data_IF_456498243387
#
_entry.id   IF_456498243387
#
_cell.length_a   1.000
_cell.length_b   1.000
_cell.length_c   1.000
_cell.angle_alpha   90.00
_cell.angle_beta   90.00
_cell.angle_gamma   90.00
#
_symmetry.space_group_name_H-M   'P 1'
#
loop_
_entity.id
_entity.type
_entity.pdbx_description
1 polymer ?
#
# COMPACT_ATOMS: atom_id res chain seq x y z
N UNK A 1 13.36 -69.65 67.44
CA UNK A 1 12.88 -70.45 66.15
C UNK A 1 11.54 -69.85 66.23
N UNK A 2 11.10 -68.74 65.43
CA UNK A 2 11.07 -68.05 64.15
C UNK A 2 10.01 -68.93 63.20
N UNK A 3 9.00 -68.55 62.96
CA UNK A 3 8.23 -68.43 62.03
C UNK A 3 7.46 -68.17 61.81
N UNK A 4 7.02 -66.47 61.40
CA UNK A 4 5.65 -66.15 61.13
C UNK A 4 6.88 -64.36 60.28
N UNK A 5 7.79 -64.51 60.02
CA UNK A 5 8.41 -63.61 59.21
C UNK A 5 9.27 -64.02 58.06
N UNK A 6 7.86 -64.40 57.19
CA UNK A 6 8.41 -64.58 55.78
C UNK A 6 6.58 -64.38 54.39
N UNK A 7 6.04 -63.53 54.72
CA UNK A 7 5.37 -63.21 54.03
C UNK A 7 6.03 -62.25 52.96
N UNK A 8 7.14 -62.86 52.75
CA UNK A 8 7.98 -62.36 51.50
C UNK A 8 6.99 -61.85 50.32
N UNK A 9 6.44 -60.15 49.89
CA UNK A 9 6.11 -60.22 48.82
C UNK A 9 6.70 -61.05 47.56
N UNK A 10 6.08 -62.14 46.99
CA UNK A 10 6.25 -62.83 46.17
C UNK A 10 5.26 -62.80 45.04
N UNK A 11 6.57 -62.16 44.25
CA UNK A 11 5.88 -61.43 42.77
C UNK A 11 5.70 -63.06 42.18
N UNK A 12 5.41 -62.50 41.05
CA UNK A 12 4.79 -63.55 40.07
C UNK A 12 6.21 -63.95 38.83
N UNK A 13 5.78 -64.85 38.52
CA UNK A 13 6.97 -64.91 36.80
C UNK A 13 7.25 -63.67 36.17
N UNK A 14 6.12 -62.77 35.85
CA UNK A 14 6.36 -61.73 35.07
C UNK A 14 7.25 -60.10 36.22
N UNK A 15 7.17 -60.32 37.43
CA UNK A 15 7.36 -59.73 38.68
C UNK A 15 6.54 -58.90 39.17
N UNK A 16 5.36 -59.23 39.31
CA UNK A 16 4.16 -58.27 39.95
C UNK A 16 3.70 -59.19 41.68
N UNK A 17 3.45 -58.33 41.97
CA UNK A 17 2.82 -59.14 43.47
C UNK A 17 1.25 -59.65 43.52
N UNK A 18 0.64 -59.80 44.89
CA UNK A 18 -0.32 -60.57 44.43
C UNK A 18 -2.19 -59.57 44.38
N UNK A 19 -1.27 -58.08 44.24
CA UNK A 19 -1.86 -56.90 44.45
C UNK A 19 -2.13 -56.49 42.90
N UNK A 20 -1.08 -56.83 42.37
CA UNK A 20 -0.84 -56.88 40.75
C UNK A 20 0.42 -56.22 40.62
N UNK A 21 1.03 -55.14 41.67
CA UNK A 21 2.17 -54.11 41.41
C UNK A 21 3.79 -54.78 41.30
N UNK A 22 4.69 -53.84 40.33
CA UNK A 22 5.96 -54.43 40.26
C UNK A 22 6.44 -54.24 41.73
N UNK A 23 7.80 -54.48 41.95
CA UNK A 23 8.98 -54.24 42.77
C UNK A 23 9.02 -52.49 43.29
N UNK A 24 8.84 -51.97 42.17
CA UNK A 24 8.19 -50.40 42.29
C UNK A 24 7.72 -49.73 42.74
N UNK A 25 6.02 -51.04 42.92
CA UNK A 25 4.96 -50.11 43.04
C UNK A 25 3.83 -50.02 42.49
N UNK A 26 4.43 -50.49 41.06
CA UNK A 26 3.48 -50.13 39.50
C UNK A 26 2.66 -51.07 39.11
N UNK A 27 1.75 -50.77 38.79
CA UNK A 27 0.73 -52.12 37.97
C UNK A 27 1.70 -52.25 36.62
N UNK A 28 0.70 -53.40 36.25
CA UNK A 28 1.06 -53.58 34.78
C UNK A 28 0.58 -52.32 33.55
N UNK A 29 -0.32 -51.59 34.25
CA UNK A 29 -0.63 -50.59 33.51
C UNK A 29 0.44 -49.55 33.89
N UNK A 30 1.40 -49.63 34.53
CA UNK A 30 2.45 -48.67 34.81
C UNK A 30 2.10 -47.25 36.05
N UNK A 31 1.05 -47.74 37.06
CA UNK A 31 0.12 -46.98 38.18
C UNK A 31 0.40 -47.39 39.19
N UNK A 32 0.93 -46.43 40.57
CA UNK A 32 0.70 -47.38 41.65
C UNK A 32 -0.45 -47.52 42.13
N UNK A 33 -0.17 -47.75 43.69
CA UNK A 33 -1.83 -48.30 44.14
C UNK A 33 -2.80 -47.07 44.59
N UNK A 34 -1.93 -45.24 44.44
CA UNK A 34 -2.58 -44.55 44.81
C UNK A 34 -3.28 -43.72 43.35
N UNK A 35 -2.71 -44.82 41.91
CA UNK A 35 -3.61 -44.22 40.47
C UNK A 35 -2.39 -43.70 40.03
N UNK A 36 -0.92 -43.28 40.58
CA UNK A 36 -0.69 -41.95 39.82
C UNK A 36 0.51 -43.16 39.13
N UNK A 37 1.74 -42.30 37.66
CA UNK A 37 2.87 -42.91 37.10
C UNK A 37 3.93 -42.74 37.77
N UNK A 38 5.20 -43.39 37.05
CA UNK A 38 6.45 -43.31 37.89
C UNK A 38 6.77 -41.68 37.76
N UNK A 39 6.39 -41.02 36.95
CA UNK A 39 6.38 -39.28 36.96
C UNK A 39 5.62 -38.95 37.42
N UNK A 40 4.48 -39.27 38.56
CA UNK A 40 3.87 -38.82 39.55
C UNK A 40 2.30 -38.53 38.94
N UNK A 41 2.02 -38.45 37.89
CA UNK A 41 0.47 -37.97 37.27
C UNK A 41 -0.25 -39.33 36.80
N UNK A 42 -1.75 -38.68 37.56
CA UNK A 42 -3.13 -39.70 37.50
C UNK A 42 -3.15 -40.19 35.66
N UNK A 43 -4.20 -41.21 35.46
CA UNK A 43 -4.26 -41.83 34.29
C UNK A 43 -4.68 -40.57 33.07
N UNK A 44 -5.23 -39.30 34.08
CA UNK A 44 -6.09 -38.16 33.11
C UNK A 44 -4.73 -37.54 32.60
N UNK A 45 -3.28 -37.39 33.33
CA UNK A 45 -2.23 -36.70 33.16
C UNK A 45 -1.63 -35.92 34.35
N UNK A 46 -2.76 -35.17 35.61
CA UNK A 46 -2.74 -34.39 36.38
C UNK A 46 -1.96 -35.19 37.51
N UNK A 47 -1.40 -34.41 38.21
CA UNK A 47 -0.54 -34.31 39.21
C UNK A 47 -0.91 -34.55 40.63
N UNK A 48 -0.38 -35.04 42.02
CA UNK A 48 -1.43 -34.95 43.13
C UNK A 48 -1.89 -33.63 43.88
N UNK A 49 -1.55 -32.14 43.07
CA UNK A 49 -2.30 -31.19 43.09
C UNK A 49 -3.14 -30.78 41.96
N UNK A 50 -3.79 -31.60 41.06
CA UNK A 50 -4.08 -31.58 40.01
C UNK A 50 -4.02 -30.58 38.90
N UNK A 51 -2.95 -30.65 38.43
CA UNK A 51 -1.92 -29.75 37.33
C UNK A 51 -1.41 -30.73 36.26
N UNK A 52 -1.47 -30.58 35.15
CA UNK A 52 -1.02 -31.20 33.96
C UNK A 52 0.32 -31.08 34.11
N UNK A 53 1.50 -31.52 33.08
CA UNK A 53 2.41 -31.32 33.11
C UNK A 53 3.19 -30.01 32.70
N UNK A 54 1.97 -29.28 32.09
CA UNK A 54 2.69 -27.81 31.78
C UNK A 54 2.04 -26.86 32.56
N UNK A 55 1.19 -27.17 33.57
CA UNK A 55 1.14 -26.75 35.09
C UNK A 55 -0.37 -26.02 35.08
N UNK A 56 -1.05 -26.78 34.64
CA UNK A 56 -3.06 -25.93 34.54
C UNK A 56 -3.63 -27.26 34.94
N UNK A 57 -4.11 -26.74 36.00
CA UNK A 57 -5.65 -27.47 36.67
C UNK A 57 -6.29 -28.24 35.19
N UNK A 58 -7.75 -28.69 35.79
CA UNK A 58 -8.30 -29.39 35.28
C UNK A 58 -9.24 -28.23 34.05
N UNK A 59 -9.24 -27.32 34.70
CA UNK A 59 -9.91 -26.50 34.35
C UNK A 59 -9.15 -25.53 33.14
N UNK A 60 -7.86 -25.49 33.03
CA UNK A 60 -7.03 -25.22 32.23
C UNK A 60 -5.98 -23.63 32.71
N UNK A 61 -6.18 -23.59 34.07
CA UNK A 61 -5.21 -22.60 34.66
C UNK A 61 -4.01 -22.58 35.26
N UNK A 62 -3.36 -22.08 35.32
CA UNK A 62 -1.79 -22.49 36.36
C UNK A 62 -2.26 -22.06 37.41
N UNK A 63 -1.67 -22.17 38.65
CA UNK A 63 -1.27 -22.28 40.18
C UNK A 63 -1.61 -21.00 40.34
N UNK A 64 -1.13 -19.88 39.54
CA UNK A 64 -1.57 -18.26 39.85
C UNK A 64 -3.50 -17.65 39.09
N UNK A 65 -3.72 -18.43 38.60
CA UNK A 65 -5.18 -18.78 38.17
C UNK A 65 -5.15 -17.98 36.44
N UNK A 66 -4.01 -18.29 36.10
CA UNK A 66 -3.88 -17.69 34.64
C UNK A 66 -4.67 -18.86 33.35
N UNK A 67 -5.30 -18.69 32.58
CA UNK A 67 -5.72 -20.02 31.49
C UNK A 67 -4.49 -19.50 30.78
N UNK A 68 -4.25 -20.43 29.70
CA UNK A 68 -2.86 -20.88 28.80
C UNK A 68 -3.14 -19.93 27.77
N UNK A 69 -3.70 -19.31 27.76
CA UNK A 69 -2.89 -17.65 27.21
C UNK A 69 -2.24 -16.75 28.01
N UNK A 70 -2.34 -16.97 29.35
CA UNK A 70 -1.61 -15.89 30.05
C UNK A 70 -2.55 -14.92 30.26
N UNK A 71 -3.97 -14.87 30.96
CA UNK A 71 -5.07 -14.28 31.34
C UNK A 71 -5.72 -14.66 32.56
N UNK A 72 -6.02 -13.68 33.33
CA UNK A 72 -6.54 -14.26 34.62
C UNK A 72 -7.91 -12.47 34.75
N UNK A 73 -9.02 -13.35 34.83
CA UNK A 73 -10.60 -12.28 34.92
C UNK A 73 -10.31 -11.80 33.89
N UNK A 74 -9.54 -12.27 32.45
CA UNK A 74 -9.67 -11.15 31.24
C UNK A 74 -8.30 -10.42 30.86
N UNK A 75 -7.35 -10.05 32.13
CA UNK A 75 -6.28 -9.32 32.40
C UNK A 75 -5.11 -10.69 31.92
N UNK A 76 -3.69 -10.26 31.62
CA UNK A 76 -2.50 -10.66 31.23
C UNK A 76 -1.93 -10.32 32.93
N UNK A 77 -0.90 -10.78 33.14
CA UNK A 77 0.21 -10.48 34.22
C UNK A 77 0.44 -9.11 34.31
N UNK A 78 0.63 -8.39 33.73
CA UNK A 78 0.45 -6.82 33.43
C UNK A 78 -0.84 -6.17 33.67
N UNK A 79 -1.90 -6.78 34.27
CA UNK A 79 -2.92 -6.05 33.98
C UNK A 79 -3.61 -5.70 33.23
N UNK A 80 -3.27 -6.10 31.53
CA UNK A 80 -3.90 -5.52 30.34
C UNK A 80 -4.77 -6.56 29.62
N UNK A 81 -6.08 -6.07 29.12
CA UNK A 81 -6.60 -7.09 28.46
C UNK A 81 -6.24 -7.44 27.36
N UNK A 82 -7.19 -8.01 26.75
CA UNK A 82 -6.71 -8.68 25.45
C UNK A 82 -6.46 -7.56 23.96
N UNK A 83 -6.79 -6.56 24.57
CA UNK A 83 -6.96 -5.46 23.38
C UNK A 83 -5.93 -4.35 23.93
N UNK A 84 -4.76 -4.93 24.86
CA UNK A 84 -3.85 -3.68 25.40
C UNK A 84 -4.24 -2.73 26.84
N UNK A 85 -5.75 -2.72 27.07
CA UNK A 85 -5.69 -1.80 27.91
C UNK A 85 -6.06 -2.10 29.61
N UNK A 86 -5.46 -1.72 30.69
CA UNK A 86 -5.91 -1.84 32.25
C UNK A 86 -7.12 -1.67 32.52
N UNK A 87 -7.70 -2.21 33.58
CA UNK A 87 -8.85 -2.06 34.09
C UNK A 87 -9.41 -0.42 33.95
N UNK A 88 -8.66 0.58 33.71
CA UNK A 88 -9.03 2.09 33.78
C UNK A 88 -9.02 2.31 32.78
N UNK A 89 -8.97 1.58 31.63
CA UNK A 89 -9.08 1.45 30.00
C UNK A 89 -7.97 2.11 29.58
N UNK A 90 -6.71 2.17 29.86
CA UNK A 90 -5.43 2.93 29.79
C UNK A 90 -4.39 1.80 28.78
N UNK A 91 -3.56 1.83 27.56
CA UNK A 91 -3.28 1.21 27.42
C UNK A 91 -1.65 1.57 28.49
N UNK A 92 -0.57 0.39 27.99
CA UNK A 92 1.07 0.46 28.60
C UNK A 92 1.38 1.98 28.31
N UNK A 93 1.15 2.68 27.55
CA UNK A 93 1.64 3.87 27.32
C UNK A 93 0.81 5.17 27.36
N UNK A 94 -0.04 5.01 28.45
CA UNK A 94 -0.84 5.21 29.43
C UNK A 94 -2.05 6.58 29.05
N UNK A 95 -2.50 6.07 27.47
CA UNK A 95 -3.50 6.56 26.67
C UNK A 95 -4.90 5.87 26.75
N UNK A 96 -5.92 6.29 27.04
CA UNK A 96 -7.41 5.25 26.24
C UNK A 96 -7.16 5.22 25.05
N UNK A 97 -8.24 4.31 24.75
CA UNK A 97 -8.51 3.99 22.97
C UNK A 97 -9.22 5.26 22.22
N UNK A 98 -9.64 6.12 22.93
CA UNK A 98 -9.53 7.31 22.13
C UNK A 98 -8.33 7.99 22.13
N UNK A 99 -7.04 7.73 22.58
CA UNK A 99 -5.64 8.36 22.46
C UNK A 99 -5.29 9.64 23.09
N UNK A 100 -5.90 9.56 24.63
CA UNK A 100 -5.70 11.02 25.31
C UNK A 100 -5.64 10.10 26.75
N UNK A 101 -4.79 10.79 26.92
CA UNK A 101 -4.17 10.51 29.34
C UNK A 101 -5.27 10.94 29.31
N UNK A 102 -4.52 10.68 31.24
CA UNK A 102 -5.62 10.53 32.32
C UNK A 102 -6.27 11.63 32.02
N UNK A 103 -5.04 12.75 31.76
CA UNK A 103 -5.28 14.48 32.06
C UNK A 103 -6.30 15.10 30.44
N UNK A 104 -6.74 14.18 29.68
CA UNK A 104 -7.23 14.27 28.46
C UNK A 104 -6.64 14.66 27.50
N UNK A 105 -5.17 14.70 27.40
CA UNK A 105 -4.03 15.09 26.17
C UNK A 105 -3.81 13.78 25.57
N UNK A 106 -3.79 14.43 23.84
CA UNK A 106 -3.04 13.43 23.36
C UNK A 106 -1.15 13.06 23.52
N UNK A 107 -0.79 12.57 22.61
CA UNK A 107 0.13 12.55 22.90
C UNK A 107 1.22 13.01 22.10
N UNK A 108 0.94 14.31 21.70
CA UNK A 108 1.60 15.74 21.28
C UNK A 108 0.96 16.41 21.76
N UNK A 109 0.34 16.15 23.29
CA UNK A 109 0.11 17.09 24.54
C UNK A 109 -1.10 18.09 24.22
N UNK A 110 -2.33 17.65 23.10
CA UNK A 110 -3.45 18.45 22.68
C UNK A 110 -4.70 17.92 23.53
N UNK A 111 -5.73 18.85 24.00
CA UNK A 111 -6.40 18.44 24.47
C UNK A 111 -7.78 17.61 23.61
N UNK A 112 -8.50 17.20 23.95
CA UNK A 112 -9.82 16.77 22.78
C UNK A 112 -10.15 18.52 21.64
N UNK A 113 -10.27 19.21 22.62
CA UNK A 113 -10.95 20.74 21.99
C UNK A 113 -9.72 21.24 21.52
N UNK A 114 -8.43 20.59 20.85
CA UNK A 114 -7.53 20.89 20.25
C UNK A 114 -6.85 21.67 21.30
N UNK A 115 -6.38 22.26 22.71
CA UNK A 115 -5.63 23.15 23.11
C UNK A 115 -4.40 22.24 23.80
N UNK A 116 -3.16 22.70 23.60
CA UNK A 116 -1.61 22.21 23.71
C UNK A 116 -1.46 22.59 25.15
N UNK A 117 -0.96 22.06 25.94
CA UNK A 117 -0.94 21.77 27.22
C UNK A 117 -0.07 22.54 27.86
N UNK A 118 1.31 22.97 27.11
CA UNK A 118 2.03 23.46 27.20
C UNK A 118 1.95 25.32 27.30
N UNK A 119 1.25 25.46 25.72
CA UNK A 119 1.02 26.88 25.43
C UNK A 119 -0.34 27.23 25.37
N UNK A 120 -1.35 26.46 26.15
CA UNK A 120 -2.40 26.78 26.67
C UNK A 120 -3.38 27.32 25.42
N UNK A 121 -3.18 26.87 24.05
CA UNK A 121 -3.82 27.60 22.93
C UNK A 121 -3.75 26.33 21.95
N UNK A 122 -4.20 26.46 20.65
CA UNK A 122 -4.55 25.94 19.58
C UNK A 122 -3.54 25.07 18.57
N UNK A 123 -1.59 25.60 19.63
CA UNK A 123 -0.72 25.69 19.03
C UNK A 123 0.50 24.88 19.52
N UNK A 124 1.04 23.89 19.61
CA UNK A 124 2.18 23.50 20.27
C UNK A 124 3.47 24.17 20.10
N UNK A 125 4.38 24.19 21.02
CA UNK A 125 5.43 25.20 21.25
C UNK A 125 6.44 25.25 19.45
N UNK A 126 6.07 24.36 18.35
CA UNK A 126 6.25 25.04 17.45
C UNK A 126 5.88 25.68 16.28
N UNK A 127 4.48 25.82 17.05
CA UNK A 127 3.51 26.62 16.38
C UNK A 127 2.86 25.82 15.54
N UNK A 128 2.69 24.00 15.35
CA UNK A 128 1.68 23.64 15.09
C UNK A 128 0.76 23.11 15.48
N UNK A 129 -0.99 23.56 15.30
CA UNK A 129 -1.83 22.56 15.72
C UNK A 129 -2.25 21.47 15.26
N UNK A 130 -2.88 20.89 16.06
CA UNK A 130 -3.47 19.25 15.97
C UNK A 130 -3.75 18.44 15.29
N UNK A 131 -3.46 19.47 14.47
CA UNK A 131 -3.56 18.69 12.71
C UNK A 131 -2.40 18.70 12.03
N UNK A 132 -1.18 19.56 12.83
CA UNK A 132 -0.18 19.52 12.37
C UNK A 132 -0.09 20.37 10.95
N UNK A 133 -0.78 21.58 11.17
CA UNK A 133 -1.04 23.06 10.66
C UNK A 133 -0.37 24.39 11.49
N UNK A 134 0.25 24.52 10.94
CA UNK A 134 0.97 26.24 11.41
C UNK A 134 -0.04 27.08 11.76
N UNK A 135 -0.71 28.28 12.15
CA UNK A 135 -1.37 29.41 11.88
C UNK A 135 -1.76 29.58 10.80
N UNK A 136 -1.03 29.78 9.74
CA UNK A 136 -1.35 30.02 8.42
C UNK A 136 -2.06 28.76 7.34
N UNK A 137 -2.16 27.62 8.16
CA UNK A 137 -2.62 26.40 8.04
C UNK A 137 -1.43 25.64 6.67
N UNK A 138 -0.40 26.06 7.27
CA UNK A 138 0.86 24.90 6.32
C UNK A 138 1.17 23.86 7.35
N UNK A 139 1.62 23.00 6.75
CA UNK A 139 2.31 21.96 7.89
C UNK A 139 3.85 22.38 7.66
N UNK A 140 4.67 21.25 8.46
CA UNK A 140 6.35 21.60 8.55
C UNK A 140 6.76 21.57 7.31
N UNK A 141 6.26 21.01 6.47
CA UNK A 141 6.72 21.27 4.73
C UNK A 141 6.29 21.92 3.99
N UNK A 142 5.61 23.13 4.68
CA UNK A 142 5.07 24.23 4.02
C UNK A 142 3.65 23.67 3.39
N UNK A 143 2.94 22.85 3.22
CA UNK A 143 1.86 22.59 1.87
C UNK A 143 0.70 22.86 3.17
N UNK A 144 -0.52 23.21 2.76
CA UNK A 144 -1.45 23.02 3.37
C UNK A 144 -2.29 22.18 3.54
N UNK A 145 -4.13 22.07 3.69
CA UNK A 145 -4.94 20.37 3.87
C UNK A 145 -4.82 19.78 2.31
N UNK A 146 -4.87 20.82 1.71
CA UNK A 146 -5.01 20.38 0.31
C UNK A 146 -3.79 19.77 -0.66
N UNK A 147 -2.52 20.24 -0.34
CA UNK A 147 -1.26 19.44 -0.38
C UNK A 147 -0.49 20.74 -1.15
N UNK A 148 -0.66 21.97 -1.43
CA UNK A 148 -0.82 22.68 -1.80
C UNK A 148 0.59 23.84 -0.95
N UNK A 149 1.61 24.36 -1.46
CA UNK A 149 2.48 24.99 -0.84
C UNK A 149 1.85 26.85 -0.73
N UNK A 150 2.28 27.68 -0.59
CA UNK A 150 1.88 29.24 -0.40
C UNK A 150 1.48 29.88 -1.61
N UNK A 151 2.44 29.19 -2.64
CA UNK A 151 2.30 29.62 -3.87
C UNK A 151 1.05 28.67 -4.80
N UNK A 152 0.66 27.76 -4.04
CA UNK A 152 -0.37 27.12 -4.81
C UNK A 152 0.09 25.78 -5.61
N UNK A 153 1.37 25.01 -5.29
CA UNK A 153 2.08 24.31 -6.05
C UNK A 153 1.92 23.13 -5.24
N UNK A 154 1.78 21.93 -5.46
CA UNK A 154 1.92 20.98 -4.84
C UNK A 154 3.38 20.28 -4.32
N UNK A 155 3.68 19.19 -4.45
CA UNK A 155 4.81 18.97 -3.74
C UNK A 155 5.95 17.98 -5.04
N UNK A 156 5.03 17.93 -6.27
CA UNK A 156 5.44 17.80 -7.76
C UNK A 156 5.59 18.80 -8.59
N UNK A 157 5.61 19.95 -7.96
CA UNK A 157 5.64 21.72 -8.52
C UNK A 157 4.17 21.89 -9.44
N UNK A 158 3.32 21.33 -9.51
CA UNK A 158 1.60 21.25 -9.89
C UNK A 158 1.04 22.09 -9.33
N UNK A 159 0.54 23.18 -9.97
CA UNK A 159 -1.16 23.48 -9.41
C UNK A 159 -1.93 22.96 -9.05
N UNK A 160 -3.36 23.18 -8.77
CA UNK A 160 -4.35 22.57 -8.48
C UNK A 160 -5.08 21.99 -10.00
N UNK A 161 -4.79 22.66 -11.02
CA UNK A 161 -5.23 22.62 -12.43
C UNK A 161 -4.75 21.51 -12.99
N UNK A 162 -3.12 21.12 -12.31
CA UNK A 162 -2.13 20.07 -12.74
C UNK A 162 -1.17 20.76 -13.53
N UNK A 163 -0.66 22.31 -13.72
CA UNK A 163 -0.05 22.71 -14.52
C UNK A 163 1.53 23.26 -13.66
N UNK A 164 2.54 22.88 -14.23
CA UNK A 164 3.56 23.23 -13.20
C UNK A 164 3.92 25.05 -13.25
N UNK A 165 5.06 25.88 -12.58
CA UNK A 165 4.98 27.27 -12.85
C UNK A 165 5.26 27.74 -14.58
N UNK A 166 6.00 27.22 -14.93
CA UNK A 166 5.59 27.61 -16.21
C UNK A 166 4.69 27.08 -17.39
N UNK A 167 3.50 26.87 -16.74
CA UNK A 167 2.05 26.55 -17.47
C UNK A 167 2.06 25.29 -18.19
N UNK A 168 2.84 24.39 -17.51
CA UNK A 168 2.73 22.90 -18.57
C UNK A 168 2.33 21.50 -17.83
N UNK A 169 1.74 21.10 -18.36
CA UNK A 169 0.92 19.33 -17.29
C UNK A 169 2.48 18.61 -17.22
N UNK A 170 1.85 17.63 -16.43
CA UNK A 170 2.81 16.33 -16.51
C UNK A 170 3.52 15.49 -17.41
N UNK A 171 2.56 15.80 -18.65
CA UNK A 171 2.97 15.40 -19.54
C UNK A 171 3.80 16.30 -20.72
N UNK A 172 3.52 17.87 -20.19
CA UNK A 172 4.65 18.75 -20.73
C UNK A 172 3.71 19.37 -22.04
N UNK A 173 2.14 19.70 -21.98
CA UNK A 173 1.74 20.60 -22.25
C UNK A 173 0.82 21.40 -21.97
N UNK A 174 1.02 22.44 -22.28
CA UNK A 174 0.25 24.06 -21.99
C UNK A 174 -0.97 23.60 -21.84
N UNK A 175 -2.15 24.39 -21.16
CA UNK A 175 -3.59 24.26 -20.65
C UNK A 175 -4.13 24.42 -22.57
N UNK A 176 -3.39 25.07 -23.68
CA UNK A 176 -3.43 25.29 -24.94
C UNK A 176 -3.52 23.79 -25.75
N UNK A 177 -2.73 22.98 -25.14
CA UNK A 177 -2.69 21.50 -25.56
C UNK A 177 -1.27 21.67 -26.50
N UNK A 178 -0.33 22.42 -26.41
CA UNK A 178 0.90 22.49 -27.03
C UNK A 178 2.04 22.33 -26.02
N UNK A 179 3.02 21.77 -26.65
CA UNK A 179 4.77 21.14 -25.60
C UNK A 179 4.73 23.10 -25.76
N UNK A 180 6.33 22.40 -25.06
CA UNK A 180 7.41 23.69 -24.68
C UNK A 180 7.69 24.64 -26.30
N UNK A 181 7.92 23.70 -27.63
CA UNK A 181 8.19 23.77 -28.75
C UNK A 181 6.99 24.59 -29.61
N UNK A 182 5.76 24.50 -29.11
CA UNK A 182 4.49 25.14 -29.70
C UNK A 182 3.93 23.81 -30.78
N UNK A 183 4.10 22.68 -30.34
CA UNK A 183 3.33 20.94 -31.14
C UNK A 183 2.22 20.39 -30.15
N UNK A 184 1.36 19.86 -30.45
CA UNK A 184 0.33 19.26 -29.94
C UNK A 184 0.69 17.61 -29.47
N UNK A 185 -0.30 16.89 -29.14
CA UNK A 185 0.18 15.74 -28.71
C UNK A 185 0.28 14.96 -29.82
N UNK A 186 -0.06 15.41 -31.03
CA UNK A 186 0.43 14.77 -32.19
C UNK A 186 1.40 15.48 -33.38
N UNK A 187 1.93 16.32 -32.55
CA UNK A 187 3.24 16.51 -33.54
C UNK A 187 2.81 18.01 -34.14
N UNK A 188 1.78 18.41 -33.90
CA UNK A 188 1.05 19.88 -35.43
C UNK A 188 1.57 21.18 -33.98
N UNK A 189 1.89 21.97 -35.13
CA UNK A 189 1.42 23.33 -34.26
C UNK A 189 0.15 23.62 -34.19
N UNK A 190 -0.07 25.21 -33.59
CA UNK A 190 -1.65 26.09 -34.33
C UNK A 190 -2.01 26.10 -35.67
N UNK A 191 -1.00 26.13 -36.39
CA UNK A 191 -1.70 26.22 -37.84
C UNK A 191 -2.06 24.60 -38.35
N UNK A 192 -1.82 23.44 -37.70
CA UNK A 192 -2.07 22.08 -37.81
C UNK A 192 -0.61 21.32 -39.09
N UNK A 193 0.89 22.23 -38.76
CA UNK A 193 1.78 21.76 -39.31
C UNK A 193 2.46 21.16 -38.48
N UNK A 194 3.65 20.21 -38.67
CA UNK A 194 4.80 19.61 -38.32
C UNK A 194 5.85 19.46 -37.92
N UNK A 195 6.70 19.02 -37.13
CA UNK A 195 8.02 20.21 -37.60
C UNK A 195 8.66 20.53 -38.79
N UNK A 196 8.19 19.02 -39.68
CA UNK A 196 9.10 19.36 -40.90
C UNK A 196 7.92 19.50 -41.86
N UNK A 197 6.99 20.93 -41.18
CA UNK A 197 6.27 21.78 -42.28
C UNK A 197 4.90 21.15 -42.83
N UNK A 198 5.08 20.33 -43.13
CA UNK A 198 3.80 19.57 -43.39
C UNK A 198 2.27 19.56 -42.81
N UNK A 199 1.45 19.17 -43.38
CA UNK A 199 0.26 18.87 -42.27
C UNK A 199 0.23 17.63 -42.42
N UNK A 200 -1.10 17.02 -41.64
CA UNK A 200 -1.83 15.77 -41.53
C UNK A 200 -1.59 15.10 -42.84
N UNK A 201 -1.84 15.43 -43.93
CA UNK A 201 -2.20 15.43 -44.99
C UNK A 201 -1.18 15.26 -45.83
N UNK A 202 -0.21 15.65 -45.61
CA UNK A 202 1.49 15.37 -46.18
C UNK A 202 1.81 16.44 -46.99
N UNK A 203 1.16 17.62 -46.52
CA UNK A 203 0.91 19.18 -47.77
C UNK A 203 1.92 20.20 -46.74
N UNK A 204 2.46 21.13 -47.33
CA UNK A 204 3.14 22.53 -46.35
C UNK A 204 2.04 23.30 -46.90
N UNK A 205 2.45 24.66 -46.31
CA UNK A 205 1.76 25.74 -46.33
C UNK A 205 1.03 26.21 -47.48
N UNK A 206 1.95 25.85 -48.44
CA UNK A 206 1.39 26.42 -50.13
C UNK A 206 0.02 25.38 -50.70
N UNK A 207 0.63 24.33 -50.03
CA UNK A 207 -0.51 23.14 -50.57
C UNK A 207 0.28 21.81 -51.72
N UNK A 208 1.61 22.04 -50.71
CA UNK A 208 2.53 21.02 -51.76
C UNK A 208 3.12 20.03 -51.23
N UNK A 209 3.14 18.80 -51.36
CA UNK A 209 3.69 17.82 -50.52
C UNK A 209 5.31 17.72 -50.08
N UNK A 210 6.13 16.22 -50.43
CA UNK A 210 7.38 16.34 -49.93
C UNK A 210 8.20 16.66 -50.98
N UNK A 211 7.52 16.08 -52.09
CA UNK A 211 8.28 15.84 -53.48
C UNK A 211 7.55 17.47 -54.80
N UNK A 212 6.48 17.95 -54.13
CA UNK A 212 6.81 19.36 -54.43
C UNK A 212 4.90 19.63 -55.35
N UNK A 213 4.88 18.37 -55.14
CA UNK A 213 3.16 18.73 -55.63
C UNK A 213 1.98 18.32 -54.97
N UNK A 214 0.74 19.23 -55.47
CA UNK A 214 -0.41 19.76 -55.09
C UNK A 214 -1.50 18.10 -54.73
N UNK A 215 -2.51 18.64 -54.32
CA UNK A 215 -3.48 17.15 -53.99
C UNK A 215 -4.03 16.30 -54.93
N UNK A 216 -4.09 17.70 -56.45
CA UNK A 216 -3.74 16.96 -57.39
C UNK A 216 -2.57 16.19 -58.07
N UNK A 217 -2.04 16.41 -57.62
CA UNK A 217 -0.25 16.13 -58.61
C UNK A 217 -0.03 16.74 -59.08
N UNK A 218 -0.18 17.46 -59.05
CA UNK A 218 0.92 19.07 -60.09
C UNK A 218 1.67 19.68 -59.29
N UNK A 219 3.14 20.20 -59.75
CA UNK A 219 3.59 21.02 -59.54
C UNK A 219 3.41 22.62 -59.10
N UNK A 220 4.06 23.61 -58.32
CA UNK A 220 3.88 24.78 -58.43
C UNK A 220 3.60 24.97 -60.29
N UNK A 221 4.27 24.71 -61.11
CA UNK A 221 3.78 24.90 -62.40
C UNK A 221 2.86 24.24 -63.24
N UNK A 222 2.11 23.65 -62.55
CA UNK A 222 0.98 22.29 -63.14
C UNK A 222 1.20 21.52 -63.87
N UNK A 223 2.01 21.21 -63.55
CA UNK A 223 2.81 20.29 -64.36
C UNK A 223 2.84 18.48 -63.19
N UNK A 224 2.14 17.70 -64.08
CA UNK A 224 2.16 16.00 -63.22
C UNK A 224 3.88 15.87 -63.20
N UNK A 225 4.13 14.28 -62.28
CA UNK A 225 5.08 13.56 -62.04
C UNK A 225 5.51 13.20 -63.23
N UNK A 226 4.70 13.66 -64.29
CA UNK A 226 5.72 12.68 -65.54
C UNK A 226 5.84 14.09 -66.58
N UNK A 227 5.94 15.15 -66.39
CA UNK A 227 5.86 16.58 -67.00
C UNK A 227 4.76 16.82 -67.98
N UNK A 228 3.61 16.44 -67.26
CA UNK A 228 2.37 16.75 -68.16
C UNK A 228 1.30 17.70 -67.25
N UNK A 229 0.42 18.40 -67.99
CA UNK A 229 -0.48 19.77 -67.57
C UNK A 229 -1.59 18.61 -67.02
N UNK A 230 -2.58 19.91 -66.57
CA UNK A 230 -3.76 18.96 -66.07
C UNK A 230 -4.48 18.58 -67.71
N UNK A 231 -4.19 18.75 -68.89
CA UNK A 231 -4.78 19.44 -70.52
C UNK A 231 -3.99 17.66 -70.47
N UNK A 232 -2.84 17.18 -70.45
CA UNK A 232 -2.24 15.88 -70.66
C UNK A 232 -0.43 16.38 -72.24
N UNK A 233 -0.39 17.56 -71.69
CA UNK A 233 0.70 18.08 -72.46
C UNK A 233 2.16 18.53 -71.67
N UNK A 234 3.26 18.60 -72.23
CA UNK A 234 4.09 18.79 -71.32
C UNK A 234 4.74 20.65 -71.64
N UNK A 235 5.50 20.53 -71.19
CA UNK A 235 6.06 22.37 -71.58
C UNK A 235 6.40 23.04 -73.06
N UNK A 236 6.56 21.72 -73.31
CA UNK A 236 6.44 21.92 -74.83
C UNK A 236 5.11 22.07 -75.63
N UNK A 237 4.36 22.15 -75.27
CA UNK A 237 2.76 21.67 -75.88
C UNK A 237 2.36 20.54 -76.53
N UNK A 238 3.48 19.46 -76.20
CA UNK A 238 3.35 17.92 -76.90
C UNK A 238 2.54 17.36 -75.97
N UNK A 239 1.44 16.57 -75.94
CA UNK A 239 1.00 14.84 -75.52
C UNK A 239 1.71 14.21 -75.12
N UNK A 240 1.41 12.77 -74.80
CA UNK A 240 2.52 11.59 -74.50
C UNK A 240 2.19 10.70 -76.02
N UNK A 241 1.39 11.36 -76.72
CA UNK A 241 1.93 10.28 -78.31
C UNK A 241 2.54 11.86 -79.00
N UNK A 242 3.81 12.91 -78.64
CA UNK A 242 4.17 13.77 -79.43
C UNK A 242 3.23 14.34 -80.19
N UNK A 243 1.64 14.30 -80.28
CA UNK A 243 0.84 15.51 -80.79
C UNK A 243 1.00 16.84 -80.13
N UNK A 244 0.71 18.46 -80.62
CA UNK A 244 1.34 19.28 -80.54
C UNK A 244 -0.87 19.34 -80.04
N UNK A 245 -0.69 20.78 -78.91
CA UNK A 245 -1.99 21.23 -78.48
C UNK A 245 -2.61 22.02 -79.66
N UNK A 246 -2.08 22.53 -80.55
CA UNK A 246 -2.55 23.87 -81.50
C UNK A 246 -2.89 22.28 -82.87
N UNK A 247 -2.55 20.96 -82.96
CA UNK A 247 -2.85 20.27 -84.13
C UNK A 247 -4.22 19.54 -83.65
N UNK A 248 -4.63 19.31 -82.00
CA UNK A 248 -6.12 18.90 -81.91
C UNK A 248 -7.29 19.80 -81.86
N UNK A 249 -6.86 21.09 -81.59
CA UNK A 249 -8.19 21.85 -81.67
C UNK A 249 -8.60 21.77 -83.36
N UNK A 250 -8.43 21.67 -84.21
CA UNK A 250 -8.41 21.61 -85.69
C UNK A 250 -9.62 20.42 -86.16
N UNK A 251 -9.72 19.44 -85.24
CA UNK A 251 -10.76 18.49 -85.33
C UNK A 251 -11.88 18.47 -85.03
#
# INVERSE_FOLDING_TARGET
MGFLDRFSHTFDKQGYDLDGYDRDGFSKSGYNKKGYDKNGFDRNGYDKKGYDKRGYDRKGFDKKGYDKNGFKEGYDEDGFDFKGFNKDGYNKKGYNKKGYNKDGYDNRGFSIDGIHIDTKNPFDTNGYNKKGYNKNGFNKDGYNKNGFNKDGYNKNGFNKDGYDLDGYNKNGYSIDGYNKDGYDSNGFDANGYGETGYNKDGYDSNGFDEDGYDSNGFDEDGYDHLGYDKDGYNQEGYNKYNKNKNEMETD
#
